data_IF_615424486670
#
_entry.id   IF_615424486670
#
_cell.length_a   1.000
_cell.length_b   1.000
_cell.length_c   1.000
_cell.angle_alpha   90.00
_cell.angle_beta   90.00
_cell.angle_gamma   90.00
#
_symmetry.space_group_name_H-M   'P 1'
#
loop_
_entity.id
_entity.type
_entity.pdbx_description
1 polymer ?
#
# COMPACT_ATOMS: atom_id res chain seq x y z
N UNK A 1 -12.40 3.80 -1.10
CA UNK A 1 -11.45 4.20 -2.09
C UNK A 1 -11.17 3.69 -3.15
N UNK A 2 -10.41 4.24 -3.84
CA UNK A 2 -10.10 3.42 -4.84
C UNK A 2 -8.02 3.00 -4.69
N UNK A 3 -7.35 2.33 -4.20
CA UNK A 3 -6.21 1.78 -4.08
C UNK A 3 -5.61 0.77 -4.67
N UNK A 4 -4.40 1.02 -5.04
CA UNK A 4 -3.09 0.23 -5.69
C UNK A 4 -3.49 -1.31 -4.61
N UNK A 5 -3.63 -2.59 -4.98
CA UNK A 5 -3.74 -3.13 -4.27
C UNK A 5 -2.65 -4.30 -4.86
N UNK A 6 -1.73 -5.33 -3.45
CA UNK A 6 -1.40 -6.33 -4.34
C UNK A 6 -1.82 -7.87 -3.25
N UNK A 7 -2.18 -8.76 -4.33
CA UNK A 7 -3.26 -9.97 -3.67
C UNK A 7 -2.49 -11.00 -3.25
N UNK A 8 -1.49 -10.93 -4.09
CA UNK A 8 -0.17 -11.95 -3.60
C UNK A 8 1.61 -11.96 -3.89
N UNK A 9 2.83 -12.05 -3.75
CA UNK A 9 3.42 -12.29 -3.89
C UNK A 9 3.98 -13.17 -5.41
N UNK A 10 3.00 -12.44 -6.08
CA UNK A 10 3.03 -12.72 -7.18
C UNK A 10 4.02 -11.96 -8.58
N UNK A 11 4.78 -11.00 -8.00
CA UNK A 11 5.40 -9.59 -9.15
C UNK A 11 4.07 -8.56 -9.36
N UNK A 12 4.36 -8.05 -10.44
CA UNK A 12 3.34 -7.02 -10.84
C UNK A 12 1.99 -7.92 -11.51
N UNK A 13 2.01 -8.81 -11.38
CA UNK A 13 0.74 -9.80 -11.80
C UNK A 13 0.09 -9.85 -10.69
N UNK A 14 0.42 -9.38 -9.88
CA UNK A 14 -0.89 -9.13 -8.65
C UNK A 14 -1.30 -8.13 -7.96
N UNK A 15 -0.93 -6.54 -8.98
CA UNK A 15 -1.05 -6.16 -8.38
C UNK A 15 -1.94 -5.43 -9.16
N UNK A 16 -2.78 -4.91 -8.42
CA UNK A 16 -4.38 -4.32 -9.35
C UNK A 16 -4.85 -2.53 -8.41
N UNK A 17 -5.63 -2.43 -9.49
CA UNK A 17 -6.50 -1.07 -8.31
C UNK A 17 -7.73 -1.94 -8.26
N UNK A 18 -8.13 -1.33 -6.97
CA UNK A 18 -9.77 -1.90 -6.63
C UNK A 18 -10.15 -0.79 -5.59
N UNK A 19 -11.54 -1.13 -5.26
CA UNK A 19 -12.24 -0.60 -4.38
C UNK A 19 -12.01 -1.06 -3.13
N UNK A 20 -11.44 -0.32 -1.76
CA UNK A 20 -11.21 -0.48 -0.73
C UNK A 20 -11.95 0.10 0.66
N UNK A 21 -12.30 0.26 1.73
CA UNK A 21 -13.08 0.78 2.58
C UNK A 21 -12.32 1.69 3.21
N UNK A 22 -12.58 2.56 3.02
CA UNK A 22 -11.95 4.49 3.52
C UNK A 22 -11.14 3.82 5.27
N UNK A 23 -10.27 4.35 4.81
CA UNK A 23 -9.50 3.89 6.91
C UNK A 23 -9.61 5.07 7.90
N UNK A 24 -9.73 4.20 9.02
CA UNK A 24 -10.19 4.73 10.01
C UNK A 24 -9.08 5.35 11.11
N UNK A 25 -8.72 6.50 11.35
CA UNK A 25 -7.57 6.51 11.99
C UNK A 25 -7.74 6.48 13.49
N UNK A 26 -6.66 5.77 14.04
CA UNK A 26 -6.79 5.36 15.26
C UNK A 26 -6.18 6.27 16.37
N UNK A 27 -5.93 6.37 17.44
CA UNK A 27 -5.40 7.37 18.72
C UNK A 27 -4.15 7.55 17.82
N UNK A 28 -3.69 9.03 17.80
CA UNK A 28 -2.65 9.16 17.04
C UNK A 28 -2.13 8.93 16.06
N UNK A 29 -3.57 8.68 15.19
CA UNK A 29 -2.92 9.04 13.61
C UNK A 29 -4.36 9.97 13.02
N UNK A 30 -3.67 10.54 11.86
CA UNK A 30 -4.30 10.96 11.08
C UNK A 30 -4.89 10.36 9.82
N UNK A 31 -5.98 10.95 9.52
CA UNK A 31 -6.16 11.07 7.61
C UNK A 31 -6.45 12.14 7.15
N UNK A 32 -5.38 11.47 5.91
CA UNK A 32 -4.98 12.12 4.53
C UNK A 32 -5.60 11.97 3.67
N UNK A 33 -6.60 13.23 2.89
CA UNK A 33 -6.49 13.02 1.63
C UNK A 33 -5.80 13.10 0.54
N UNK A 34 -5.90 11.98 0.16
CA UNK A 34 -3.94 11.98 -1.14
C UNK A 34 -4.25 12.88 -2.13
N UNK A 35 -3.43 13.63 -2.46
CA UNK A 35 -3.29 14.96 -3.83
C UNK A 35 -2.48 14.13 -4.77
N UNK A 36 -1.56 14.07 -3.93
CA UNK A 36 -0.48 13.08 -4.30
C UNK A 36 0.28 12.00 -3.70
N UNK A 37 0.96 11.13 -4.20
CA UNK A 37 1.75 9.86 -3.58
C UNK A 37 3.04 9.60 -4.59
N UNK A 38 4.36 9.53 -3.76
CA UNK A 38 5.72 9.45 -4.37
C UNK A 38 5.47 7.65 -4.73
N UNK A 39 6.52 7.12 -6.16
CA UNK A 39 6.41 6.17 -6.29
C UNK A 39 7.81 5.70 -6.11
N UNK A 40 8.11 4.54 -5.46
CA UNK A 40 9.90 4.69 -4.92
C UNK A 40 10.08 3.38 -5.86
N UNK A 41 11.78 2.80 -5.80
CA UNK A 41 11.87 1.37 -5.75
C UNK A 41 11.25 0.27 -5.02
N UNK A 42 10.93 0.54 -3.66
CA UNK A 42 10.34 -0.10 -2.57
C UNK A 42 9.10 -0.68 -3.04
N UNK A 43 8.23 0.06 -3.67
CA UNK A 43 6.72 -0.08 -4.30
C UNK A 43 7.18 -1.29 -5.17
N UNK A 44 8.19 -0.79 -5.96
CA UNK A 44 8.85 -1.88 -7.09
C UNK A 44 8.68 -3.30 -6.35
N UNK A 45 9.90 -2.94 -5.47
CA UNK A 45 10.53 -4.63 -4.68
C UNK A 45 9.08 -5.36 -4.21
N UNK A 46 8.49 -4.51 -3.29
CA UNK A 46 7.51 -5.59 -2.47
C UNK A 46 6.48 -6.69 -3.27
N UNK A 47 5.87 -5.98 -4.37
CA UNK A 47 5.23 -7.21 -5.01
C UNK A 47 6.14 -8.93 -5.24
N UNK A 48 7.63 -8.72 -5.25
CA UNK A 48 8.00 -9.80 -4.81
C UNK A 48 8.36 -10.45 -4.28
N UNK A 49 8.11 -9.79 -2.78
CA UNK A 49 8.11 -10.75 -1.79
C UNK A 49 9.55 -9.77 -1.03
N UNK A 50 10.13 -9.33 -1.14
CA UNK A 50 11.53 -8.81 -0.67
C UNK A 50 11.39 -8.92 0.77
N UNK A 51 10.37 -7.48 1.08
CA UNK A 51 10.21 -7.28 2.37
C UNK A 51 9.45 -8.76 3.83
N UNK A 52 8.83 -9.35 3.05
CA UNK A 52 8.58 -10.31 3.50
C UNK A 52 9.57 -11.36 4.24
N UNK A 53 10.22 -11.49 3.05
CA UNK A 53 11.52 -12.86 3.22
C UNK A 53 12.49 -12.05 4.62
N UNK A 54 12.28 -10.52 4.50
CA UNK A 54 13.08 -9.53 5.96
C UNK A 54 12.50 -9.97 7.60
N UNK A 55 11.01 -10.91 7.33
CA UNK A 55 10.35 -11.02 8.65
C UNK A 55 9.46 -10.26 8.61
N UNK A 56 9.09 -9.80 7.88
CA UNK A 56 7.70 -8.67 7.68
C UNK A 56 6.21 -10.23 7.15
N UNK A 57 5.26 -9.92 7.99
CA UNK A 57 3.97 -10.65 8.05
C UNK A 57 2.57 -10.47 7.51
N UNK A 58 2.92 -10.14 6.12
CA UNK A 58 1.60 -9.61 5.54
C UNK A 58 0.81 -10.18 5.30
N UNK A 59 -0.82 -9.24 5.34
CA UNK A 59 -2.09 -9.59 5.17
C UNK A 59 -2.23 -8.91 3.45
N UNK A 60 -3.37 -10.10 2.99
CA UNK A 60 -3.67 -9.47 1.72
C UNK A 60 -4.91 -9.40 1.72
N UNK A 61 -5.89 -8.16 1.22
CA UNK A 61 -5.02 -7.40 0.10
C UNK A 61 -3.89 -6.31 0.80
N UNK A 62 -2.89 -6.39 0.25
CA UNK A 62 -1.72 -5.05 0.79
C UNK A 62 -2.04 -3.75 -0.14
N UNK A 63 -2.27 -2.82 0.53
CA UNK A 63 -1.97 -1.51 -0.24
C UNK A 63 -0.57 -1.23 -0.10
N UNK A 64 -0.04 -0.74 -1.32
CA UNK A 64 0.86 -0.33 -1.61
C UNK A 64 0.96 1.22 -1.33
N UNK A 65 2.98 1.32 -1.50
CA UNK A 65 2.88 2.80 -1.55
C UNK A 65 3.26 3.12 0.15
N UNK A 66 4.28 4.19 0.49
CA UNK A 66 5.04 4.29 1.37
C UNK A 66 4.72 6.26 2.10
N UNK A 67 4.89 6.97 0.50
CA UNK A 67 4.56 8.18 0.43
C UNK A 67 3.04 8.87 0.09
N UNK A 68 3.02 10.13 0.57
CA UNK A 68 1.63 10.82 0.78
C UNK A 68 2.16 12.23 1.03
N UNK A 69 1.49 13.35 0.33
CA UNK A 69 1.01 14.43 0.31
C UNK A 69 -0.21 14.51 0.08
N UNK A 70 -0.95 15.27 1.24
CA UNK A 70 -2.21 15.80 1.01
C UNK A 70 -2.98 16.74 2.23
N UNK A 71 -4.07 16.62 2.28
CA UNK A 71 -5.06 17.30 3.64
C UNK A 71 -5.21 16.45 4.60
N UNK A 72 -4.85 17.15 6.23
CA UNK A 72 -5.55 16.40 6.96
C UNK A 72 -7.05 16.78 7.29
#
# INVERSE_FOLDING_TARGET
>A
MRAVILNAFTGFDGVTVAEVPDPTPGDGEVLIRVEAAGVGAWDAKTPWGVFAAAGGNPSFPQILGWDVAGTV
#
